data_IF_805760091083
#
_entry.id   IF_805760091083
#
_cell.length_a   1.000
_cell.length_b   1.000
_cell.length_c   1.000
_cell.angle_alpha   90.00
_cell.angle_beta   90.00
_cell.angle_gamma   90.00
#
_symmetry.space_group_name_H-M   'P 1'
#
loop_
_entity.id
_entity.type
_entity.pdbx_description
1 polymer ?
#
# COMPACT_ATOMS: atom_id res chain seq x y z
N UNK A 1 6.40 -12.83 15.16
CA UNK A 1 5.72 -12.23 15.56
C UNK A 1 4.80 -11.72 14.67
N UNK A 2 3.14 -12.04 15.08
CA UNK A 2 2.08 -11.35 13.75
C UNK A 2 2.10 -9.47 13.83
N UNK A 3 2.17 -9.34 12.32
CA UNK A 3 1.96 -7.36 12.27
C UNK A 3 1.18 -7.19 11.84
N UNK A 4 -0.30 -7.09 12.07
CA UNK A 4 -1.57 -6.70 10.89
C UNK A 4 -1.44 -5.33 11.18
N UNK A 5 -1.21 -4.60 9.94
CA UNK A 5 -1.09 -3.22 9.17
C UNK A 5 -2.26 -2.60 8.69
N UNK A 6 -3.38 -2.95 8.17
CA UNK A 6 -4.40 -2.76 7.87
C UNK A 6 -5.96 -3.85 8.30
N UNK A 7 -6.66 -3.26 8.86
CA UNK A 7 -8.12 -3.39 8.72
C UNK A 7 -9.20 -2.84 8.02
N UNK A 8 -9.88 -3.33 7.23
CA UNK A 8 -11.21 -2.73 6.64
C UNK A 8 -12.09 -3.31 6.49
N UNK A 9 -13.11 -2.71 6.03
CA UNK A 9 -14.67 -3.38 6.07
C UNK A 9 -14.78 -3.67 4.35
N UNK A 10 -15.48 -4.47 3.88
CA UNK A 10 -15.91 -4.62 2.34
C UNK A 10 -16.78 -5.82 2.46
N UNK A 11 -17.56 -5.61 1.83
CA UNK A 11 -19.27 -6.41 1.60
C UNK A 11 -19.22 -7.45 2.80
N UNK A 12 -19.73 -7.25 3.69
CA UNK A 12 -19.86 -8.32 5.15
C UNK A 12 -19.07 -8.40 5.70
N UNK A 13 -17.41 -8.50 5.31
CA UNK A 13 -16.71 -8.82 5.83
C UNK A 13 -15.53 -8.02 6.33
N UNK A 14 -14.66 -8.14 7.32
CA UNK A 14 -14.04 -7.75 8.12
C UNK A 14 -12.75 -8.34 6.91
N UNK A 15 -11.87 -7.23 6.45
CA UNK A 15 -10.56 -7.80 6.10
C UNK A 15 -9.63 -7.29 6.59
N UNK A 16 -8.46 -8.33 6.65
CA UNK A 16 -7.01 -7.38 7.91
C UNK A 16 -6.23 -8.19 6.67
N UNK A 17 -4.92 -7.42 7.11
CA UNK A 17 -3.35 -8.04 6.41
C UNK A 17 -2.23 -7.16 6.88
N UNK A 18 -1.08 -7.92 6.70
CA UNK A 18 -0.13 -7.56 7.70
C UNK A 18 1.16 -8.16 6.67
N UNK A 19 2.37 -7.60 7.06
CA UNK A 19 3.62 -8.22 6.47
C UNK A 19 3.96 -9.41 6.45
N UNK A 20 3.44 -10.46 7.09
CA UNK A 20 3.42 -11.38 7.62
C UNK A 20 2.58 -12.94 7.29
N UNK A 21 1.38 -12.24 6.86
CA UNK A 21 0.25 -12.71 6.55
C UNK A 21 -0.05 -13.51 5.17
N UNK A 22 -0.34 -14.51 5.28
CA UNK A 22 -0.23 -15.15 3.48
C UNK A 22 -1.52 -14.45 2.37
N UNK A 23 -1.75 -13.43 2.55
CA UNK A 23 -2.56 -13.04 2.32
C UNK A 23 -3.32 -11.57 2.46
N UNK A 24 -4.17 -11.07 1.78
CA UNK A 24 -5.25 -10.32 2.81
C UNK A 24 -6.61 -11.56 3.12
N UNK A 25 -6.79 -10.83 4.14
CA UNK A 25 -7.66 -12.37 5.00
C UNK A 25 -9.00 -11.73 5.28
N UNK A 26 -9.62 -12.58 5.43
CA UNK A 26 -11.63 -12.11 6.01
C UNK A 26 -11.69 -12.60 7.44
N UNK A 27 -12.74 -11.86 7.89
CA UNK A 27 -13.48 -12.63 9.20
C UNK A 27 -14.96 -12.48 8.28
N UNK A 28 -15.15 -13.47 8.47
CA UNK A 28 -17.12 -13.50 8.25
C UNK A 28 -17.11 -15.00 8.81
N UNK A 29 -18.55 -14.75 9.82
CA UNK A 29 -19.03 -15.51 10.58
C UNK A 29 -17.95 -16.24 11.34
N UNK A 30 -17.43 -15.88 12.37
CA UNK A 30 -16.64 -15.88 13.34
C UNK A 30 -15.65 -16.80 12.23
N UNK A 31 -15.28 -16.85 11.20
CA UNK A 31 -14.05 -17.96 10.67
C UNK A 31 -13.30 -17.06 9.82
N UNK A 32 -12.18 -17.08 9.75
CA UNK A 32 -10.99 -16.61 8.96
C UNK A 32 -11.02 -17.68 7.61
N UNK A 33 -10.86 -16.74 6.51
CA UNK A 33 -10.17 -17.24 5.59
C UNK A 33 -9.38 -16.30 4.30
N UNK A 34 -8.37 -16.62 3.19
CA UNK A 34 -7.93 -15.90 2.71
C UNK A 34 -9.06 -15.20 1.39
N UNK A 35 -9.29 -13.93 1.41
CA UNK A 35 -9.82 -13.24 0.49
C UNK A 35 -9.07 -13.05 -0.74
N UNK A 36 -7.68 -12.87 -1.09
CA UNK A 36 -7.24 -12.59 -2.17
C UNK A 36 -5.67 -12.70 -1.56
N UNK A 37 -5.09 -13.15 -2.73
CA UNK A 37 -3.22 -13.28 -2.56
C UNK A 37 -2.70 -12.15 -2.36
N UNK A 38 -1.88 -12.09 -1.97
CA UNK A 38 -0.96 -11.24 -1.97
C UNK A 38 0.28 -11.18 -2.11
N UNK A 39 1.74 -10.21 -2.66
CA UNK A 39 3.09 -10.83 -2.38
C UNK A 39 3.23 -10.50 -0.91
N UNK A 40 4.26 -11.39 -0.63
CA UNK A 40 5.22 -11.10 0.58
C UNK A 40 5.74 -9.75 1.26
N UNK A 41 5.85 -9.70 2.23
CA UNK A 41 5.91 -8.14 2.55
C UNK A 41 5.15 -7.17 2.03
N UNK A 42 4.34 -7.07 2.00
CA UNK A 42 3.51 -6.36 1.26
C UNK A 42 2.63 -5.37 2.92
N UNK A 43 2.75 -4.34 2.63
CA UNK A 43 1.68 -3.35 3.72
C UNK A 43 0.37 -2.73 2.69
N UNK A 44 -0.51 -3.05 4.07
CA UNK A 44 -2.29 -2.12 3.79
C UNK A 44 -2.67 -2.73 2.61
N UNK A 45 -2.56 -3.73 3.06
CA UNK A 45 -4.03 -4.78 1.80
C UNK A 45 -4.97 -4.20 1.49
N UNK A 46 -5.97 -3.69 1.22
CA UNK A 46 -7.62 -3.53 0.76
C UNK A 46 -8.19 -4.10 -0.84
N UNK A 47 -9.88 -4.62 -0.41
CA UNK A 47 -10.08 -5.08 -1.45
C UNK A 47 -10.33 -4.05 -2.51
N UNK A 48 -10.24 -4.67 -4.05
CA UNK A 48 -10.46 -3.45 -4.68
C UNK A 48 -11.19 -4.06 -6.11
N UNK A 49 -12.18 -3.37 -6.57
CA UNK A 49 -13.27 -3.40 -6.98
C UNK A 49 -13.83 -4.91 -6.58
N UNK A 50 -14.80 -5.82 -7.41
CA UNK A 50 -15.65 -7.10 -6.99
C UNK A 50 -15.01 -8.35 -6.66
N UNK A 51 -13.67 -8.48 -6.78
CA UNK A 51 -12.68 -9.91 -6.60
C UNK A 51 -11.13 -9.22 -6.77
N UNK A 52 -10.66 -8.15 -6.93
CA UNK A 52 -9.16 -7.25 -6.69
C UNK A 52 -8.40 -7.44 -5.17
N UNK A 53 -7.54 -6.92 -5.41
CA UNK A 53 -6.88 -6.25 -4.05
C UNK A 53 -5.85 -5.43 -4.47
N UNK A 54 -5.50 -4.36 -3.72
CA UNK A 54 -4.79 -3.03 -4.08
C UNK A 54 -3.52 -3.70 -2.30
N UNK A 55 -2.38 -3.33 -2.93
CA UNK A 55 -1.67 -3.25 -1.65
C UNK A 55 -0.27 -2.52 -2.37
N UNK A 56 0.60 -2.06 -0.75
CA UNK A 56 1.76 -1.16 -1.20
C UNK A 56 2.63 -3.16 -0.72
N UNK A 57 3.08 -2.92 -2.08
CA UNK A 57 4.14 -3.86 -2.60
C UNK A 57 5.55 -3.52 -2.30
N UNK A 58 5.83 -2.99 -0.69
CA UNK A 58 7.07 -2.41 0.07
C UNK A 58 8.10 -2.64 -0.08
N UNK A 59 8.46 -4.05 -0.60
CA UNK A 59 9.67 -4.59 -0.72
C UNK A 59 10.24 -4.72 -1.94
N UNK A 60 9.09 -3.86 -3.03
CA UNK A 60 9.49 -3.70 -4.88
C UNK A 60 9.17 -2.50 -5.05
N UNK A 61 8.90 -1.20 -3.93
CA UNK A 61 8.89 0.19 -4.37
C UNK A 61 7.76 0.62 -5.25
N UNK A 62 6.66 -0.42 -4.91
CA UNK A 62 5.49 0.05 -5.90
C UNK A 62 4.23 -0.41 -4.96
N UNK A 63 3.42 0.40 -5.67
CA UNK A 63 1.57 -0.06 -5.35
C UNK A 63 1.47 -0.91 -6.51
N UNK A 64 0.52 -2.05 -6.08
CA UNK A 64 0.44 -3.02 -7.07
C UNK A 64 -1.14 -3.28 -6.70
N UNK A 65 -1.99 -3.46 -8.03
CA UNK A 65 -3.27 -3.68 -8.30
C UNK A 65 -3.44 -5.20 -8.93
N UNK A 66 -4.01 -6.28 -8.10
CA UNK A 66 -4.09 -7.31 -8.36
C UNK A 66 -5.20 -8.11 -8.66
N UNK A 67 -5.27 -9.42 -9.01
CA UNK A 67 -6.67 -10.14 -8.33
C UNK A 67 -6.78 -10.94 -7.53
N UNK A 68 -7.67 -11.54 -7.07
CA UNK A 68 -8.09 -12.09 -6.01
C UNK A 68 -6.63 -13.48 -6.03
N UNK A 69 -6.12 -14.38 -6.86
CA UNK A 69 -5.22 -14.69 -6.97
C UNK A 69 -3.53 -14.39 -7.08
N UNK A 70 -3.77 -13.38 -7.19
CA UNK A 70 -2.43 -12.37 -7.19
C UNK A 70 -1.52 -12.25 -8.08
N UNK A 71 -2.34 -12.23 -9.22
CA UNK A 71 -1.84 -11.89 -10.46
C UNK A 71 -1.94 -10.65 -10.73
N UNK A 72 -0.94 -9.62 -11.04
CA UNK A 72 -0.77 -8.52 -11.10
C UNK A 72 -1.45 -7.87 -12.39
N UNK A 73 -2.27 -6.86 -12.20
CA UNK A 73 -2.87 -6.44 -12.94
C UNK A 73 -1.96 -4.83 -13.36
N UNK A 74 -1.63 -4.04 -12.74
CA UNK A 74 -0.89 -2.73 -13.07
C UNK A 74 0.08 -3.23 -11.29
N UNK A 75 1.40 -2.52 -11.91
CA UNK A 75 2.53 -1.92 -11.03
C UNK A 75 2.88 -0.34 -11.35
N UNK A 76 2.79 0.92 -9.65
CA UNK A 76 2.72 1.95 -9.92
C UNK A 76 4.04 2.04 -9.21
N UNK A 77 5.21 2.01 -9.83
CA UNK A 77 6.05 2.36 -9.07
C UNK A 77 6.43 3.97 -8.00
N UNK A 78 6.93 4.40 -6.86
CA UNK A 78 6.65 5.55 -6.25
C UNK A 78 7.77 6.18 -6.92
N UNK A 79 7.29 7.68 -6.66
CA UNK A 79 8.73 8.25 -7.03
C UNK A 79 9.54 8.64 -6.72
N UNK A 80 11.29 8.48 -6.85
CA UNK A 80 12.37 8.46 -6.45
C UNK A 80 12.69 10.40 -6.51
N UNK A 81 13.98 9.97 -5.64
CA UNK A 81 14.72 11.47 -5.24
C UNK A 81 16.04 11.17 -5.63
N UNK A 82 16.88 12.19 -6.03
CA UNK A 82 18.39 12.68 -5.77
C UNK A 82 18.69 11.92 -4.18
N UNK A 83 19.47 10.84 -4.59
CA UNK A 83 20.50 10.69 -3.47
C UNK A 83 20.95 11.77 -2.52
N UNK A 84 21.77 12.33 -3.06
CA UNK A 84 22.56 13.37 -2.30
C UNK A 84 21.57 14.35 -1.21
N UNK A 85 20.17 14.31 -1.94
CA UNK A 85 18.67 14.97 -1.16
C UNK A 85 18.25 14.56 0.14
N UNK A 86 18.78 13.36 0.11
CA UNK A 86 17.79 12.39 0.90
C UNK A 86 18.40 12.37 2.37
N UNK A 87 17.75 12.70 3.71
CA UNK A 87 18.61 12.79 4.72
C UNK A 87 18.09 11.81 5.11
N UNK A 88 18.54 10.97 6.15
CA UNK A 88 19.17 9.75 7.01
C UNK A 88 18.94 8.58 5.86
N UNK A 89 19.60 8.93 5.10
CA UNK A 89 19.35 7.82 3.85
C UNK A 89 20.94 6.44 4.38
N UNK A 90 21.64 6.85 5.48
CA UNK A 90 22.28 5.61 5.56
C UNK A 90 22.06 4.52 6.34
N UNK A 91 20.34 4.83 6.76
CA UNK A 91 20.09 3.60 7.61
C UNK A 91 19.65 2.53 6.85
N UNK A 92 20.04 1.20 7.29
CA UNK A 92 19.16 -0.16 6.70
C UNK A 92 18.06 -0.01 6.11
N UNK A 93 18.51 -0.60 4.75
CA UNK A 93 17.28 -0.82 4.12
C UNK A 93 15.42 -1.41 4.49
N UNK A 94 15.56 -1.97 5.86
CA UNK A 94 14.26 -2.86 6.00
C UNK A 94 13.86 -2.40 6.75
N UNK A 95 14.46 -1.28 7.29
CA UNK A 95 14.18 0.09 8.22
C UNK A 95 13.36 0.96 7.77
N UNK A 96 13.82 1.91 6.92
CA UNK A 96 13.74 3.32 6.23
C UNK A 96 14.78 3.48 5.10
N UNK A 97 13.81 3.50 3.71
CA UNK A 97 14.21 4.01 2.90
C UNK A 97 13.66 4.41 1.45
N UNK A 98 13.95 5.48 0.54
CA UNK A 98 12.57 6.08 -0.47
C UNK A 98 11.81 4.73 -0.78
N UNK A 99 10.71 5.11 -1.35
CA UNK A 99 9.98 4.24 -1.81
C UNK A 99 9.25 3.11 -0.63
N UNK A 100 9.54 3.36 0.41
CA UNK A 100 8.72 2.09 1.48
C UNK A 100 6.93 2.73 1.66
N UNK A 101 6.64 2.17 0.74
CA UNK A 101 5.00 2.77 0.69
C UNK A 101 4.13 2.06 1.79
N UNK A 102 3.56 2.66 2.33
CA UNK A 102 2.33 2.13 3.39
C UNK A 102 1.16 2.57 3.57
N UNK A 103 0.63 3.82 3.35
CA UNK A 103 -0.54 4.60 3.13
C UNK A 103 -1.33 4.06 1.87
N UNK A 104 -2.64 4.06 2.47
CA UNK A 104 -3.14 3.68 1.21
C UNK A 104 -4.71 4.09 1.56
N UNK A 105 -5.19 4.85 0.51
CA UNK A 105 -7.01 4.69 0.30
C UNK A 105 -7.04 5.00 -1.46
N UNK A 106 -8.01 4.95 -1.59
CA UNK A 106 -8.62 4.96 -2.90
C UNK A 106 -10.29 5.81 -2.97
N UNK A 107 -10.56 6.56 -4.04
CA UNK A 107 -11.61 7.34 -4.09
C UNK A 107 -11.54 7.17 -6.17
N UNK A 108 -13.47 7.16 -6.54
CA UNK A 108 -13.45 7.92 -7.74
C UNK A 108 -12.74 6.84 -9.36
N UNK A 109 -11.70 6.08 -8.85
CA UNK A 109 -10.96 5.68 -10.08
C UNK A 109 -9.57 5.83 -9.42
N UNK A 110 -9.21 6.64 -8.68
CA UNK A 110 -8.00 7.09 -7.78
C UNK A 110 -7.44 6.85 -7.09
N UNK A 111 -6.39 6.06 -7.08
CA UNK A 111 -5.35 5.20 -5.95
C UNK A 111 -4.50 6.22 -5.01
N UNK A 112 -4.44 7.02 -3.69
CA UNK A 112 -3.67 7.52 -3.14
C UNK A 112 -2.69 6.86 -2.24
N UNK A 113 -1.56 6.62 -2.13
CA UNK A 113 -0.51 6.46 -1.56
C UNK A 113 0.54 6.92 -0.79
N UNK A 114 1.08 6.56 0.73
CA UNK A 114 1.73 6.89 0.99
C UNK A 114 3.58 6.29 1.06
N UNK A 115 4.39 7.00 0.09
CA UNK A 115 5.27 6.19 0.57
C UNK A 115 6.34 7.68 1.07
N UNK A 116 8.15 6.52 1.72
CA UNK A 116 8.90 7.34 1.84
C UNK A 116 9.92 7.69 0.83
N UNK A 117 10.76 9.02 0.91
CA UNK A 117 10.28 10.07 2.09
C UNK A 117 8.88 10.95 2.29
N UNK A 118 8.53 11.16 3.18
CA UNK A 118 7.11 12.06 3.05
C UNK A 118 5.97 12.24 2.24
N UNK A 119 6.12 11.07 1.20
CA UNK A 119 5.15 11.57 -0.54
C UNK A 119 3.91 10.82 -0.37
N UNK A 120 3.01 11.91 -0.60
CA UNK A 120 1.58 11.05 -0.91
C UNK A 120 1.35 11.61 -2.53
N UNK A 121 1.33 10.02 -2.86
CA UNK A 121 1.32 10.12 -4.64
C UNK A 121 -0.42 9.58 -4.95
N UNK A 122 -0.92 10.17 -5.96
CA UNK A 122 -2.16 10.16 -6.65
C UNK A 122 -1.82 9.18 -8.12
N UNK A 123 -2.17 8.23 -8.38
CA UNK A 123 -2.65 7.24 -9.35
C UNK A 123 -3.72 7.17 -9.96
N UNK A 124 -4.21 6.83 -11.41
CA UNK A 124 -5.39 6.80 -11.78
C UNK A 124 -5.34 5.15 -11.94
N UNK A 125 -6.01 4.46 -11.62
CA UNK A 125 -6.18 3.15 -11.46
C UNK A 125 -6.20 2.09 -12.72
N UNK A 126 -7.24 2.65 -13.59
CA UNK A 126 -6.83 2.10 -14.91
C UNK A 126 -5.50 2.06 -15.61
N UNK A 127 -5.18 2.99 -15.60
CA UNK A 127 -3.93 3.39 -16.48
C UNK A 127 -2.93 3.31 -15.81
N UNK A 128 -2.74 3.15 -14.70
CA UNK A 128 -1.37 3.49 -13.62
C UNK A 128 -0.83 4.41 -13.30
N UNK A 129 -1.01 5.53 -14.48
CA UNK A 129 -0.50 7.04 -14.47
C UNK A 129 -0.36 7.89 -13.59
N UNK A 130 0.26 8.34 -12.99
CA UNK A 130 1.22 9.30 -11.90
C UNK A 130 -0.15 10.61 -12.50
N UNK A 131 -1.14 10.83 -11.43
CA UNK A 131 -1.61 11.82 -11.68
C UNK A 131 -0.70 13.59 -10.96
N UNK A 132 -0.32 13.32 -9.56
CA UNK A 132 0.25 14.42 -8.98
C UNK A 132 1.16 13.75 -7.61
N UNK A 133 1.91 13.98 -7.53
CA UNK A 133 2.84 13.71 -6.25
C UNK A 133 2.99 15.18 -5.19
N UNK A 134 3.16 14.79 -4.36
CA UNK A 134 3.27 15.75 -3.23
C UNK A 134 4.13 15.51 -2.00
N UNK A 135 5.52 16.22 -1.88
CA UNK A 135 6.81 15.81 -0.93
C UNK A 135 6.79 16.76 0.10
N UNK A 136 6.83 15.90 1.34
CA UNK A 136 6.43 17.09 2.61
C UNK A 136 7.87 17.30 3.27
N UNK A 137 8.80 16.27 3.20
CA UNK A 137 10.08 16.07 3.98
C UNK A 137 11.16 15.17 2.99
N UNK A 138 12.56 15.13 2.89
CA UNK A 138 13.37 14.35 2.20
C UNK A 138 13.99 13.46 3.18
N UNK A 139 13.42 13.40 4.65
CA UNK A 139 13.21 12.16 5.62
C UNK A 139 12.91 10.99 5.60
N UNK A 140 13.90 10.17 5.27
CA UNK A 140 13.05 8.57 4.54
C UNK A 140 12.83 8.02 5.93
N UNK A 141 12.81 8.65 6.58
CA UNK A 141 12.39 7.94 7.65
C UNK A 141 11.03 8.26 7.98
N UNK A 142 10.21 9.40 7.54
CA UNK A 142 9.03 9.60 7.24
C UNK A 142 8.18 9.27 6.26
N UNK A 143 6.98 7.97 6.71
CA UNK A 143 6.26 7.37 5.27
C UNK A 143 4.60 8.16 6.77
N UNK A 144 3.61 8.43 5.02
CA UNK A 144 2.49 8.40 5.62
C UNK A 144 1.46 7.14 5.53
N UNK A 145 1.37 6.44 7.17
CA UNK A 145 1.21 5.21 7.47
C UNK A 145 -0.19 4.84 7.11
N UNK A 146 -0.82 6.08 7.17
CA UNK A 146 -2.96 6.08 6.92
C UNK A 146 -3.60 7.25 6.40
N UNK A 147 -4.06 6.56 5.65
CA UNK A 147 -4.40 7.90 4.24
C UNK A 147 -6.16 7.04 4.38
N UNK A 148 -6.84 8.34 4.33
CA UNK A 148 -8.56 7.88 4.54
C UNK A 148 -8.83 9.11 3.67
N UNK A 149 -10.37 8.94 3.21
CA UNK A 149 -10.91 10.41 2.53
C UNK A 149 -11.95 10.96 3.60
N UNK A 150 -11.55 11.69 3.68
CA UNK A 150 -12.63 12.73 4.45
C UNK A 150 -14.15 13.36 3.37
N UNK A 151 -15.08 13.65 4.07
CA UNK A 151 -15.69 12.92 5.15
C UNK A 151 -16.11 11.30 4.89
N UNK A 152 -15.79 10.76 6.06
CA UNK A 152 -16.71 9.27 6.32
C UNK A 152 -17.47 9.10 6.27
#
# INVERSE_FOLDING_TARGET
MLHINSVSRHRGMTLLSGVRLPGLMAIRDGRLGRFASIRPGSHNAQAFGDDGVVYNATGHDALVIADAEGFDRRNMRYPRYPEGELLNADLPEDHARQGFGRGLCFRDGLVIVGSSPATVSVFEAETGRLVRSVNITMDVRHCPHGLEIWPF
#
